data_IF_751883311928
#
_entry.id   IF_751883311928
#
_cell.length_a   1.000
_cell.length_b   1.000
_cell.length_c   1.000
_cell.angle_alpha   90.00
_cell.angle_beta   90.00
_cell.angle_gamma   90.00
#
_symmetry.space_group_name_H-M   'P 1'
#
loop_
_entity.id
_entity.type
_entity.pdbx_description
1 polymer ?
#
# COMPACT_ATOMS: atom_id res chain seq x y z
N UNK A 1 -1.05 13.62 17.67
CA UNK A 1 -0.03 14.67 18.32
C UNK A 1 0.64 14.54 20.05
N UNK A 2 -0.41 15.09 20.30
CA UNK A 2 -0.65 15.16 22.20
C UNK A 2 -0.64 12.99 22.56
N UNK A 3 -0.66 12.42 22.06
CA UNK A 3 -0.92 11.35 22.68
C UNK A 3 0.54 10.50 22.41
N UNK A 4 1.09 10.76 21.13
CA UNK A 4 2.61 10.59 20.91
C UNK A 4 3.78 10.92 21.66
N UNK A 5 3.43 12.07 22.43
CA UNK A 5 4.31 12.93 23.33
C UNK A 5 4.32 13.04 24.33
N UNK A 6 3.46 11.86 25.02
CA UNK A 6 3.14 11.37 26.20
C UNK A 6 2.05 12.28 27.09
N UNK A 7 1.39 13.54 26.38
CA UNK A 7 0.37 14.08 26.94
C UNK A 7 -1.36 13.73 26.41
N UNK A 8 -1.36 12.77 27.39
CA UNK A 8 -2.79 11.58 26.57
C UNK A 8 -3.78 12.51 27.63
N UNK A 9 -3.63 13.21 28.71
CA UNK A 9 -4.84 13.99 29.06
C UNK A 9 -5.06 15.04 28.44
N UNK A 10 -4.52 15.70 27.63
CA UNK A 10 -4.40 16.86 26.74
C UNK A 10 -5.42 16.21 25.35
N UNK A 11 -5.09 14.91 24.94
CA UNK A 11 -5.26 13.65 23.98
C UNK A 11 -6.53 13.45 23.89
N UNK A 12 -7.11 13.13 25.33
CA UNK A 12 -8.17 12.80 25.57
C UNK A 12 -9.71 14.07 25.58
N UNK A 13 -8.67 15.24 26.27
CA UNK A 13 -9.76 16.36 26.23
C UNK A 13 -10.21 16.56 24.63
N UNK A 14 -9.25 16.82 24.09
CA UNK A 14 -9.84 17.40 22.15
C UNK A 14 -10.40 16.43 21.97
N UNK A 15 -9.88 14.94 22.26
CA UNK A 15 -10.92 13.52 21.69
C UNK A 15 -12.22 13.69 22.07
N UNK A 16 -12.79 13.83 23.43
CA UNK A 16 -14.00 14.04 24.07
C UNK A 16 -14.40 15.44 23.09
N UNK A 17 -14.15 16.84 23.25
CA UNK A 17 -14.45 17.58 22.49
C UNK A 17 -15.05 17.51 20.58
N UNK A 18 -14.37 16.55 20.10
CA UNK A 18 -14.58 16.12 18.36
C UNK A 18 -16.35 16.29 18.68
N UNK A 19 -16.79 16.99 17.68
CA UNK A 19 -18.03 17.01 17.49
C UNK A 19 -18.30 15.26 16.45
N UNK A 20 -17.22 15.55 15.33
CA UNK A 20 -17.62 13.66 15.19
C UNK A 20 -16.19 13.11 15.23
N UNK A 21 -16.03 11.66 15.82
CA UNK A 21 -14.75 11.12 15.71
C UNK A 21 -14.68 10.07 14.65
N UNK A 22 -13.44 9.77 13.83
CA UNK A 22 -13.52 8.73 12.87
C UNK A 22 -12.72 8.15 13.17
N UNK A 23 -12.15 7.66 12.27
CA UNK A 23 -11.14 5.92 12.21
C UNK A 23 -9.93 6.84 12.91
N UNK A 24 -9.14 7.59 12.13
CA UNK A 24 -8.25 8.43 12.43
C UNK A 24 -8.00 8.62 14.00
N UNK A 25 -9.36 9.48 14.51
CA UNK A 25 -9.18 10.01 15.86
C UNK A 25 -8.81 8.93 16.98
N UNK A 26 -9.63 7.68 16.61
CA UNK A 26 -9.45 6.70 17.57
C UNK A 26 -7.97 6.34 17.51
N UNK A 27 -7.86 5.69 16.23
CA UNK A 27 -6.32 5.27 16.15
C UNK A 27 -5.33 5.96 16.57
N UNK A 28 -5.21 7.05 16.94
CA UNK A 28 -4.57 8.06 17.13
C UNK A 28 -4.81 8.08 18.98
N UNK A 29 -5.87 8.08 19.35
CA UNK A 29 -6.01 7.52 21.11
C UNK A 29 -5.41 6.27 21.30
N UNK A 30 -5.76 5.03 20.38
CA UNK A 30 -5.26 3.66 21.02
C UNK A 30 -3.68 3.72 20.56
N UNK A 31 -3.37 4.20 19.48
CA UNK A 31 -1.93 4.35 19.35
C UNK A 31 -1.02 4.88 20.30
N UNK A 32 -1.31 6.04 21.01
CA UNK A 32 -0.58 6.74 22.00
C UNK A 32 -1.15 6.02 23.22
N UNK A 33 -2.00 5.52 23.57
CA UNK A 33 -2.26 4.74 24.97
C UNK A 33 -1.73 3.60 25.00
N UNK A 34 -1.40 2.93 23.95
CA UNK A 34 -0.59 1.21 23.93
C UNK A 34 0.87 2.12 24.09
N UNK A 35 1.57 2.96 23.24
CA UNK A 35 2.87 3.36 23.53
C UNK A 35 3.52 3.99 25.02
N UNK A 36 2.21 4.33 26.11
CA UNK A 36 2.64 5.16 27.14
C UNK A 36 1.95 3.44 28.06
N UNK A 37 1.71 2.65 27.59
CA UNK A 37 1.78 1.23 28.60
C UNK A 37 -0.16 1.18 29.63
N UNK A 38 -0.71 2.16 29.08
CA UNK A 38 -2.20 1.98 29.15
C UNK A 38 -3.08 1.19 28.93
N UNK A 39 -2.34 -0.31 29.14
CA UNK A 39 -3.18 -1.23 28.18
C UNK A 39 -5.17 -1.27 28.71
N UNK A 40 -5.31 -1.02 29.71
CA UNK A 40 -6.43 -1.14 30.09
C UNK A 40 -7.68 0.12 29.29
N UNK A 41 -6.80 1.10 29.41
CA UNK A 41 -7.94 2.48 28.62
C UNK A 41 -7.77 1.71 27.50
N UNK A 42 -6.67 1.19 26.73
CA UNK A 42 -7.01 0.75 25.52
C UNK A 42 -8.15 -0.10 25.04
N UNK A 43 -8.13 -0.69 26.16
CA UNK A 43 -9.59 -1.87 26.20
C UNK A 43 -10.50 -1.33 26.21
N UNK A 44 -10.74 -0.18 26.98
CA UNK A 44 -11.98 0.53 26.86
C UNK A 44 -12.06 1.99 25.95
N UNK A 45 -11.24 2.34 25.24
CA UNK A 45 -11.32 3.15 24.36
C UNK A 45 -11.57 1.96 22.71
N UNK A 46 -11.48 1.29 23.00
CA UNK A 46 -11.66 0.36 21.98
C UNK A 46 -12.89 -0.47 22.20
N UNK A 47 -13.65 -0.65 23.39
CA UNK A 47 -15.11 -0.89 23.76
C UNK A 47 -15.62 0.17 22.85
N UNK A 48 -15.68 1.69 23.73
CA UNK A 48 -16.33 2.90 23.08
C UNK A 48 -16.22 2.75 21.71
N UNK A 49 -14.90 2.72 20.92
CA UNK A 49 -14.94 2.52 19.66
C UNK A 49 -15.96 1.17 19.03
N UNK A 50 -16.09 0.64 19.34
CA UNK A 50 -17.34 -0.29 18.93
C UNK A 50 -19.01 -0.09 19.47
N UNK A 51 -18.63 0.61 20.26
CA UNK A 51 -20.29 1.52 20.74
C UNK A 51 -20.60 2.26 19.57
N UNK A 52 -19.42 3.37 18.99
CA UNK A 52 -19.70 4.58 18.16
C UNK A 52 -20.02 3.60 16.77
N UNK A 53 -19.68 2.27 16.41
CA UNK A 53 -19.58 1.55 15.10
C UNK A 53 -18.70 2.31 14.50
N UNK A 54 -17.32 2.63 14.97
CA UNK A 54 -15.90 2.67 14.14
C UNK A 54 -15.77 1.70 13.65
N UNK A 55 -14.81 1.50 12.66
CA UNK A 55 -14.27 0.42 11.74
C UNK A 55 -13.41 -0.33 12.25
N UNK A 56 -13.78 -1.34 13.46
CA UNK A 56 -12.80 -2.08 14.09
C UNK A 56 -11.80 -2.84 13.18
N UNK A 57 -12.35 -3.28 11.88
CA UNK A 57 -11.57 -3.99 10.69
C UNK A 57 -10.26 -2.90 10.81
N UNK A 58 -10.58 -1.58 10.18
CA UNK A 58 -9.61 -0.50 9.83
C UNK A 58 -8.37 -1.23 11.12
N UNK A 59 -8.77 -1.25 12.75
CA UNK A 59 -7.88 -1.82 13.28
C UNK A 59 -6.68 -3.06 13.78
N UNK A 60 -7.41 -4.28 13.51
CA UNK A 60 -6.99 -4.73 12.92
C UNK A 60 -5.78 -5.44 12.08
N UNK A 61 -6.55 -3.95 10.71
CA UNK A 61 -5.85 -4.44 9.91
C UNK A 61 -4.04 -3.37 10.28
N UNK A 62 -4.45 -2.45 10.71
CA UNK A 62 -3.43 -1.76 10.99
C UNK A 62 -2.08 -2.65 12.21
N UNK A 63 -2.72 -3.68 12.63
CA UNK A 63 -1.84 -4.87 13.76
C UNK A 63 -1.53 -5.71 13.04
N UNK A 64 -2.02 -5.82 12.48
CA UNK A 64 -1.84 -7.45 11.27
C UNK A 64 -2.68 -8.88 12.20
N UNK A 65 -3.67 -8.38 12.88
CA UNK A 65 -3.97 -9.65 13.85
C UNK A 65 -4.99 -10.49 12.99
N UNK A 66 -5.04 -11.63 12.38
CA UNK A 66 -5.60 -12.01 11.38
C UNK A 66 -6.88 -12.46 12.20
N UNK A 67 -6.73 -13.23 13.60
CA UNK A 67 -7.49 -13.99 13.81
C UNK A 67 -8.80 -12.60 14.28
N UNK A 68 -8.27 -12.04 15.13
CA UNK A 68 -9.21 -10.47 14.87
C UNK A 68 -9.57 -10.00 14.09
N UNK A 69 -9.24 -10.02 12.98
CA UNK A 69 -9.61 -9.33 11.97
C UNK A 69 -11.15 -10.50 11.44
N UNK A 70 -11.00 -11.62 11.45
CA UNK A 70 -12.03 -12.68 11.64
C UNK A 70 -13.03 -12.54 12.24
N UNK A 71 -12.63 -12.41 13.32
CA UNK A 71 -13.77 -12.23 14.52
C UNK A 71 -14.70 -10.58 14.63
N UNK A 72 -13.94 -9.39 14.09
CA UNK A 72 -14.78 -8.31 14.02
C UNK A 72 -15.74 -8.69 12.27
N UNK A 73 -14.85 -8.89 11.23
CA UNK A 73 -15.89 -9.07 10.41
C UNK A 73 -17.55 -10.29 10.51
N UNK A 74 -16.64 -10.78 11.01
CA UNK A 74 -17.64 -11.65 11.66
C UNK A 74 -19.24 -11.25 12.30
N UNK A 75 -18.65 -10.83 13.42
CA UNK A 75 -19.60 -9.47 14.30
C UNK A 75 -20.55 -8.37 13.89
N UNK A 76 -19.44 -7.89 12.65
CA UNK A 76 -19.88 -6.57 11.88
C UNK A 76 -21.72 -7.23 11.81
N UNK A 77 -21.88 -7.85 10.99
CA UNK A 77 -23.22 -8.04 10.47
C UNK A 77 -24.78 -8.71 11.57
N UNK A 78 -23.81 -9.78 12.76
CA UNK A 78 -24.26 -10.26 14.20
C UNK A 78 -25.16 -9.70 15.15
N UNK A 79 -23.42 -8.82 15.30
CA UNK A 79 -23.52 -7.69 17.04
C UNK A 79 -23.96 -6.45 16.46
N UNK A 80 -23.12 -5.97 15.26
CA UNK A 80 -22.92 -4.35 15.12
C UNK A 80 -24.22 -3.97 14.36
N UNK A 81 -24.90 -4.82 13.83
CA UNK A 81 -25.61 -4.70 12.16
C UNK A 81 -25.45 -3.89 11.30
N UNK A 82 -23.99 -3.93 11.18
CA UNK A 82 -22.93 -3.23 10.26
C UNK A 82 -23.02 -4.00 8.56
N UNK A 83 -23.52 -3.72 7.61
CA UNK A 83 -23.35 -4.43 6.42
C UNK A 83 -21.89 -4.35 5.73
N UNK A 84 -20.87 -5.63 5.46
CA UNK A 84 -19.95 -5.66 5.05
C UNK A 84 -19.98 -4.64 3.98
N UNK A 85 -18.69 -3.85 3.21
CA UNK A 85 -18.38 -2.87 2.61
C UNK A 85 -17.28 -3.16 1.54
N UNK A 86 -16.80 -2.66 0.55
CA UNK A 86 -16.01 -3.45 -0.08
C UNK A 86 -14.77 -2.67 0.80
N UNK A 87 -14.39 -1.95 1.21
CA UNK A 87 -13.56 -1.61 2.18
C UNK A 87 -13.14 -2.36 3.73
N UNK A 88 -14.30 -3.06 3.73
CA UNK A 88 -14.02 -4.11 4.99
C UNK A 88 -14.00 -5.21 4.30
N UNK A 89 -13.91 -5.91 2.72
CA UNK A 89 -13.07 -6.90 2.17
C UNK A 89 -11.65 -6.78 1.68
N UNK A 90 -11.16 -5.07 1.94
CA UNK A 90 -10.15 -4.83 1.27
C UNK A 90 -9.13 -5.06 2.49
N UNK A 91 -9.83 -4.40 3.86
CA UNK A 91 -8.74 -5.31 4.56
C UNK A 91 -8.73 -6.51 5.16
N UNK A 92 -9.89 -7.21 4.81
CA UNK A 92 -9.41 -9.03 4.90
C UNK A 92 -8.31 -8.87 4.22
N UNK A 93 -8.18 -9.03 2.73
CA UNK A 93 -7.49 -9.19 1.78
C UNK A 93 -6.08 -8.83 1.87
N UNK A 94 -6.20 -7.40 2.83
CA UNK A 94 -4.65 -7.52 2.93
C UNK A 94 -4.06 -7.17 4.91
N UNK A 95 -4.89 -8.11 5.21
CA UNK A 95 -4.33 -8.89 6.54
C UNK A 95 -3.79 -10.07 6.16
N UNK A 96 -4.73 -10.81 5.50
CA UNK A 96 -4.39 -12.16 4.77
C UNK A 96 -3.15 -11.74 4.42
N UNK A 97 -2.54 -11.15 3.07
CA UNK A 97 -2.01 -10.67 2.39
C UNK A 97 -0.40 -10.48 3.07
N UNK A 98 -0.26 -9.39 3.68
CA UNK A 98 0.77 -8.99 4.56
C UNK A 98 0.71 -10.48 5.50
N UNK A 99 0.15 -11.22 6.10
CA UNK A 99 0.34 -12.48 7.12
C UNK A 99 0.85 -13.89 6.04
N UNK A 100 1.06 -13.51 4.34
CA UNK A 100 1.52 -14.68 3.66
C UNK A 100 0.32 -15.42 3.43
N UNK A 101 -0.82 -15.52 4.14
CA UNK A 101 -2.16 -16.52 3.92
C UNK A 101 -2.95 -15.94 2.64
N UNK A 102 -1.91 -16.05 1.11
CA UNK A 102 -2.10 -15.58 0.29
C UNK A 102 -3.70 -16.48 -0.30
N UNK A 103 -3.37 -17.86 -0.15
CA UNK A 103 -4.40 -18.45 -0.89
C UNK A 103 -5.55 -18.25 0.19
N UNK A 104 -6.02 -18.44 1.12
CA UNK A 104 -7.10 -18.08 1.93
C UNK A 104 -7.72 -16.61 1.59
N UNK A 105 -6.76 -15.66 1.21
CA UNK A 105 -6.64 -14.36 0.61
C UNK A 105 -7.51 -14.49 -0.94
N UNK A 106 -7.40 -15.15 -1.29
CA UNK A 106 -7.74 -15.54 -2.75
C UNK A 106 -9.16 -16.18 -2.73
N UNK A 107 -9.29 -17.72 -1.71
CA UNK A 107 -10.69 -17.95 -1.51
C UNK A 107 -11.83 -16.71 -1.04
N UNK A 108 -11.30 -15.96 -0.49
CA UNK A 108 -12.04 -14.76 0.05
C UNK A 108 -12.94 -13.95 -0.73
N UNK A 109 -11.74 -13.49 -1.38
CA UNK A 109 -12.15 -12.77 -2.76
C UNK A 109 -13.35 -13.44 -3.36
N UNK A 110 -12.75 -14.75 -3.76
CA UNK A 110 -13.70 -15.53 -4.89
C UNK A 110 -15.12 -15.51 -3.99
N UNK A 111 -15.48 -15.98 -2.65
CA UNK A 111 -16.07 -15.90 -2.01
C UNK A 111 -16.89 -14.85 -1.60
N UNK A 112 -16.45 -13.71 -2.01
CA UNK A 112 -17.34 -12.21 -1.68
C UNK A 112 -18.74 -12.39 -2.89
N UNK A 113 -19.96 -11.88 -2.26
CA UNK A 113 -21.05 -11.63 -3.02
C UNK A 113 -21.07 -10.18 -3.44
N UNK A 114 -20.29 -9.58 -3.06
CA UNK A 114 -20.61 -8.19 -3.16
C UNK A 114 -19.66 -7.70 -4.32
N UNK A 115 -20.22 -6.48 -5.17
CA UNK A 115 -19.31 -5.90 -6.05
C UNK A 115 -18.12 -5.27 -5.79
N UNK A 116 -17.22 -5.64 -5.59
CA UNK A 116 -15.50 -5.18 -5.64
C UNK A 116 -14.68 -4.61 -6.46
N UNK A 117 -15.11 -4.41 -7.83
CA UNK A 117 -14.22 -4.54 -8.82
C UNK A 117 -13.08 -4.98 -9.00
N UNK A 118 -11.85 -3.45 -9.28
CA UNK A 118 -10.74 -3.97 -9.15
C UNK A 118 -9.81 -4.59 -8.06
N UNK A 119 -10.67 -4.17 -6.77
CA UNK A 119 -10.03 -3.22 -5.83
C UNK A 119 -9.04 -4.17 -4.62
N UNK A 120 -9.79 -5.92 -4.18
CA UNK A 120 -9.29 -6.84 -3.96
C UNK A 120 -8.08 -7.56 -4.80
N UNK A 121 -8.34 -7.60 -5.73
CA UNK A 121 -7.62 -8.73 -6.71
C UNK A 121 -5.88 -7.19 -7.10
N UNK A 122 -6.38 -6.09 -7.23
CA UNK A 122 -5.00 -5.21 -6.64
C UNK A 122 -4.14 -5.24 -5.47
N UNK A 123 -4.37 -5.50 -4.34
CA UNK A 123 -4.55 -5.92 -3.01
C UNK A 123 -3.75 -7.59 -3.04
N UNK A 124 -4.58 -8.40 -3.53
CA UNK A 124 -4.22 -9.46 -3.54
C UNK A 124 -2.42 -9.40 -4.78
N UNK A 125 -2.26 -8.76 -5.47
CA UNK A 125 -1.33 -8.62 -6.78
C UNK A 125 -0.61 -8.19 -5.96
N UNK A 126 -0.69 -7.10 -5.60
CA UNK A 126 0.62 -6.39 -4.67
C UNK A 126 1.29 -7.25 -3.49
N UNK A 127 0.08 -8.28 -2.19
CA UNK A 127 0.75 -9.19 -1.18
C UNK A 127 1.48 -10.14 -2.22
N UNK A 128 1.14 -10.83 -3.51
CA UNK A 128 1.84 -12.19 -3.82
C UNK A 128 3.06 -11.36 -4.54
N UNK A 129 3.39 -10.07 -4.73
CA UNK A 129 4.96 -9.83 -5.29
C UNK A 129 5.24 -9.75 -4.27
N UNK A 130 5.26 -9.08 -2.97
CA UNK A 130 6.15 -9.40 -1.78
C UNK A 130 6.37 -10.50 -1.41
N UNK A 131 5.51 -11.28 -1.27
CA UNK A 131 5.62 -12.77 -0.86
C UNK A 131 6.31 -13.51 -1.68
N UNK A 132 6.81 -13.11 -3.29
CA UNK A 132 7.12 -14.04 -4.27
C UNK A 132 6.42 -15.43 -4.55
N UNK A 133 4.97 -14.83 -4.70
CA UNK A 133 4.21 -16.13 -5.07
C UNK A 133 3.53 -15.74 -5.95
N UNK A 134 4.27 -15.92 -7.40
CA UNK A 134 4.07 -15.36 -8.82
C UNK A 134 3.73 -15.71 -9.39
N UNK A 135 2.82 -17.23 -9.16
CA UNK A 135 2.14 -17.45 -9.24
C UNK A 135 0.51 -17.03 -9.41
N UNK A 136 0.43 -17.31 -8.09
CA UNK A 136 -0.93 -16.43 -7.45
C UNK A 136 -1.15 -14.97 -8.53
N UNK A 137 -0.10 -14.42 -7.94
CA UNK A 137 -0.29 -12.80 -8.51
C UNK A 137 0.06 -12.62 -9.86
N UNK A 138 0.39 -14.11 -10.94
CA UNK A 138 -0.16 -13.99 -12.28
C UNK A 138 -1.87 -14.25 -12.65
N UNK A 139 -2.52 -15.02 -11.31
CA UNK A 139 -3.55 -14.61 -11.69
C UNK A 139 -4.51 -13.69 -11.18
N UNK A 140 -4.09 -12.89 -10.18
CA UNK A 140 -4.51 -11.79 -9.66
C UNK A 140 -4.50 -10.54 -11.28
N UNK A 141 -3.47 -10.93 -11.56
CA UNK A 141 -3.10 -9.80 -12.37
C UNK A 141 -3.86 -10.07 -14.13
N UNK A 142 -3.98 -11.22 -14.19
CA UNK A 142 -4.96 -11.36 -15.43
C UNK A 142 -6.73 -11.39 -15.00
N UNK A 143 -6.68 -11.65 -14.04
CA UNK A 143 -8.48 -11.47 -12.98
C UNK A 143 -8.50 -10.09 -13.11
N UNK A 144 -7.29 -8.91 -12.94
CA UNK A 144 -7.51 -7.47 -13.05
C UNK A 144 -7.58 -6.90 -14.65
N UNK A 145 -6.54 -7.80 -15.64
CA UNK A 145 -6.89 -7.35 -17.46
C UNK A 145 -7.95 -7.44 -17.28
N UNK A 146 -8.94 -8.71 -16.83
CA UNK A 146 -10.18 -9.80 -17.68
C UNK A 146 -10.95 -8.27 -17.23
N UNK A 147 -11.18 -7.80 -16.12
CA UNK A 147 -12.22 -7.04 -15.70
C UNK A 147 -11.74 -5.42 -16.28
N UNK A 148 -10.91 -5.45 -17.42
CA UNK A 148 -11.05 -4.14 -17.75
C UNK A 148 -10.28 -2.74 -17.24
N UNK A 149 -8.86 -3.15 -16.08
CA UNK A 149 -8.74 -2.17 -15.51
C UNK A 149 -7.52 -1.11 -16.40
N UNK A 150 -7.74 0.03 -15.82
CA UNK A 150 -6.66 0.87 -16.70
C UNK A 150 -5.88 1.57 -15.99
N UNK A 151 -5.40 1.28 -14.91
CA UNK A 151 -4.38 1.52 -13.97
C UNK A 151 -3.00 0.51 -14.68
N UNK A 152 -2.02 1.76 -15.01
CA UNK A 152 -0.81 1.25 -15.64
C UNK A 152 0.02 0.23 -14.50
N UNK A 153 0.25 0.63 -13.02
CA UNK A 153 0.78 -0.25 -12.26
C UNK A 153 0.46 -1.26 -11.80
N UNK A 154 -0.70 -2.11 -12.51
CA UNK A 154 -1.47 -3.22 -12.18
C UNK A 154 -0.77 -4.33 -13.80
N UNK A 155 -0.52 -3.42 -14.67
CA UNK A 155 0.58 -3.67 -15.93
C UNK A 155 1.70 -4.11 -15.72
N UNK A 156 2.29 -3.11 -14.87
CA UNK A 156 3.84 -3.19 -14.67
C UNK A 156 4.19 -4.44 -13.75
N UNK A 157 3.65 -4.62 -12.68
CA UNK A 157 2.88 -5.97 -11.38
C UNK A 157 3.37 -6.75 -12.01
N UNK A 158 2.43 -6.91 -13.13
CA UNK A 158 1.81 -8.21 -13.56
C UNK A 158 3.05 -8.87 -14.59
N UNK A 159 3.48 -7.63 -15.68
CA UNK A 159 4.56 -7.71 -15.98
C UNK A 159 5.86 -8.20 -15.33
N UNK A 160 6.00 -7.32 -14.51
CA UNK A 160 7.38 -7.89 -13.56
C UNK A 160 6.86 -9.54 -12.78
N UNK A 161 5.72 -9.54 -12.62
CA UNK A 161 5.86 -11.32 -11.99
C UNK A 161 6.15 -12.04 -13.49
N UNK A 162 5.41 -11.96 -15.17
CA UNK A 162 5.64 -12.52 -15.90
C UNK A 162 7.46 -12.76 -16.35
N UNK A 163 7.88 -11.45 -16.35
CA UNK A 163 9.73 -11.64 -16.08
C UNK A 163 9.89 -12.82 -14.96
N UNK A 164 9.52 -12.69 -13.74
CA UNK A 164 10.30 -13.27 -12.94
C UNK A 164 9.78 -15.21 -12.82
N UNK A 165 8.63 -14.79 -14.17
CA UNK A 165 8.59 -16.29 -13.93
C UNK A 165 8.91 -17.19 -15.07
N UNK A 166 9.79 -15.97 -15.64
CA UNK A 166 10.36 -16.37 -17.07
C UNK A 166 9.49 -16.37 -18.57
N UNK A 167 8.11 -15.90 -18.66
CA UNK A 167 7.26 -16.35 -19.09
C UNK A 167 7.19 -15.02 -20.00
N UNK A 168 6.77 -15.04 -21.11
CA UNK A 168 6.63 -13.79 -22.12
C UNK A 168 5.72 -12.56 -22.01
N UNK A 169 5.85 -11.52 -21.86
CA UNK A 169 5.01 -10.59 -21.32
C UNK A 169 4.58 -9.47 -22.51
N UNK A 170 4.59 -10.34 -23.85
CA UNK A 170 4.04 -9.87 -24.86
C UNK A 170 2.16 -9.91 -24.60
N UNK A 171 1.69 -10.72 -24.36
CA UNK A 171 -0.38 -10.19 -24.13
C UNK A 171 -0.40 -9.35 -23.48
N UNK A 172 0.29 -8.66 -22.06
CA UNK A 172 0.28 -7.54 -21.11
C UNK A 172 0.97 -6.58 -21.97
N UNK A 173 1.66 -6.18 -23.00
CA UNK A 173 2.49 -5.34 -23.76
C UNK A 173 1.21 -5.04 -24.57
N UNK A 174 0.55 -5.74 -25.33
CA UNK A 174 -0.50 -5.80 -26.59
C UNK A 174 -1.65 -5.36 -25.83
N UNK A 175 -2.06 -5.32 -24.70
CA UNK A 175 -3.36 -5.40 -23.98
C UNK A 175 -3.13 -3.97 -23.77
N UNK A 176 -1.45 -3.69 -23.27
CA UNK A 176 -1.44 -2.05 -22.64
C UNK A 176 -1.38 -1.15 -23.70
N UNK A 177 -1.06 -1.34 -24.96
CA UNK A 177 -1.01 -0.69 -26.49
C UNK A 177 -2.69 -1.02 -26.81
N UNK A 178 -3.64 -1.67 -26.91
CA UNK A 178 -4.98 -1.39 -27.15
C UNK A 178 -5.35 -0.82 -26.28
N UNK A 179 -5.59 -0.69 -25.09
CA UNK A 179 -5.91 -0.02 -24.12
C UNK A 179 -5.88 1.39 -24.06
N UNK A 180 -4.37 2.24 -24.90
CA UNK A 180 -4.04 3.56 -24.54
C UNK A 180 -3.45 3.07 -23.52
N UNK A 181 -2.62 2.03 -22.67
CA UNK A 181 -2.03 2.39 -21.37
C UNK A 181 -0.69 2.14 -21.54
N UNK A 182 -0.22 3.79 -20.96
CA UNK A 182 1.35 4.06 -21.60
C UNK A 182 2.10 3.21 -19.52
N UNK A 183 3.05 2.93 -19.78
CA UNK A 183 3.47 3.07 -17.88
C UNK A 183 4.06 4.53 -17.78
N UNK A 184 3.55 4.80 -16.69
CA UNK A 184 3.68 6.29 -16.16
C UNK A 184 5.49 6.74 -15.92
N UNK A 185 6.24 7.17 -16.42
CA UNK A 185 7.70 7.64 -16.33
C UNK A 185 8.01 7.76 -14.65
N UNK A 186 8.71 7.61 -14.64
CA UNK A 186 9.29 7.82 -12.38
C UNK A 186 9.71 9.27 -12.96
N UNK A 187 9.46 10.11 -11.89
CA UNK A 187 9.61 11.35 -11.99
C UNK A 187 9.98 11.72 -10.19
N UNK A 188 11.27 12.53 -10.47
CA UNK A 188 11.49 13.27 -9.17
C UNK A 188 11.09 15.32 -9.40
N UNK A 189 11.31 15.68 -8.25
CA UNK A 189 11.44 17.18 -8.52
C UNK A 189 12.02 17.72 -7.48
N UNK A 190 13.01 18.96 -7.33
CA UNK A 190 13.25 19.68 -6.44
C UNK A 190 12.83 21.15 -6.16
N UNK A 191 12.67 21.98 -5.29
CA UNK A 191 12.69 23.41 -5.09
C UNK A 191 13.90 23.83 -4.71
N UNK A 192 14.33 24.62 -5.94
CA UNK A 192 15.32 25.59 -5.48
C UNK A 192 15.05 26.89 -5.56
N UNK A 193 15.52 27.78 -4.66
CA UNK A 193 15.02 29.32 -5.12
C UNK A 193 14.08 29.64 -5.53
N UNK A 194 12.67 29.02 -4.74
CA UNK A 194 11.68 29.32 -5.43
C UNK A 194 11.33 28.81 -7.15
N UNK A 195 12.24 27.86 -7.63
CA UNK A 195 11.98 27.06 -8.69
C UNK A 195 11.98 25.33 -8.69
N UNK A 196 10.84 25.02 -9.22
CA UNK A 196 10.91 23.68 -9.25
C UNK A 196 12.04 23.19 -10.21
N UNK A 197 12.45 21.84 -10.29
CA UNK A 197 13.50 21.12 -11.20
C UNK A 197 12.74 20.01 -10.66
N UNK A 198 12.67 19.54 -12.55
CA UNK A 198 11.54 18.17 -12.49
C UNK A 198 12.73 17.40 -13.44
N UNK A 199 12.94 16.29 -13.47
CA UNK A 199 13.65 15.04 -14.03
C UNK A 199 12.92 14.07 -14.00
N UNK A 200 12.29 13.34 -15.03
CA UNK A 200 11.74 12.32 -15.73
C UNK A 200 12.59 10.88 -16.27
N UNK A 201 12.77 10.07 -15.61
CA UNK A 201 13.40 9.22 -16.17
C UNK A 201 13.59 8.82 -17.36
N UNK A 202 14.62 9.28 -18.09
CA UNK A 202 14.88 9.03 -19.53
C UNK A 202 15.20 9.90 -20.53
N UNK A 203 14.17 11.24 -19.35
CA UNK A 203 14.47 12.78 -20.22
C UNK A 203 15.70 13.38 -20.63
N UNK A 204 15.91 14.59 -20.95
CA UNK A 204 17.14 15.75 -21.28
C UNK A 204 16.67 16.84 -21.34
N UNK A 205 15.61 17.32 -20.72
CA UNK A 205 14.49 18.28 -20.55
C UNK A 205 15.22 19.28 -19.59
N UNK A 206 15.45 18.80 -18.62
CA UNK A 206 16.70 19.70 -17.61
C UNK A 206 17.32 20.93 -18.34
N UNK A 207 17.50 22.08 -18.32
CA UNK A 207 18.16 23.22 -18.86
C UNK A 207 19.64 22.83 -18.51
N UNK A 208 20.21 22.34 -17.13
CA UNK A 208 21.35 22.13 -16.55
C UNK A 208 21.96 20.61 -17.11
N UNK A 209 20.98 19.86 -17.52
CA UNK A 209 20.95 18.46 -17.39
C UNK A 209 22.88 17.75 -17.55
N UNK A 210 23.35 18.45 -18.34
CA UNK A 210 24.60 18.18 -18.78
C UNK A 210 25.79 18.59 -17.59
N UNK A 211 25.44 19.48 -16.67
CA UNK A 211 26.19 19.79 -15.89
C UNK A 211 26.17 18.47 -14.69
N UNK A 212 24.55 18.23 -14.22
CA UNK A 212 24.10 17.46 -13.02
C UNK A 212 24.80 16.34 -13.38
N UNK A 213 24.61 16.03 -14.75
CA UNK A 213 25.26 14.46 -15.38
C UNK A 213 26.65 14.25 -15.09
N UNK A 214 27.35 15.30 -15.26
CA UNK A 214 28.95 15.48 -15.28
C UNK A 214 29.20 15.29 -13.51
N UNK A 215 28.54 16.25 -12.89
CA UNK A 215 28.37 15.90 -11.41
C UNK A 215 28.52 15.06 -10.58
N UNK A 216 27.35 14.01 -11.25
CA UNK A 216 26.74 12.89 -10.78
C UNK A 216 27.92 11.48 -11.56
N UNK A 217 28.63 11.56 -12.47
CA UNK A 217 29.52 10.66 -12.73
C UNK A 217 30.76 11.08 -11.86
N UNK A 218 31.54 12.26 -11.64
CA UNK A 218 32.36 12.74 -11.41
C UNK A 218 32.30 12.35 -9.14
N UNK A 219 30.87 12.29 -9.04
CA UNK A 219 30.71 11.52 -7.91
C UNK A 219 30.65 10.27 -7.46
N UNK A 220 29.74 9.45 -8.74
CA UNK A 220 30.22 8.18 -8.79
C UNK A 220 31.57 7.52 -9.10
N UNK A 221 32.39 8.56 -9.89
CA UNK A 221 33.80 7.83 -9.61
C UNK A 221 34.33 8.17 -7.87
N UNK A 222 33.94 8.83 -7.51
CA UNK A 222 34.67 9.15 -6.46
C UNK A 222 34.19 8.21 -5.23
N UNK A 223 33.08 7.75 -5.21
CA UNK A 223 32.38 6.97 -4.37
C UNK A 223 32.62 5.39 -4.74
N UNK A 224 33.84 4.91 -5.87
CA UNK A 224 34.24 3.90 -6.37
C UNK A 224 35.62 3.86 -5.78
N UNK A 225 36.30 4.65 -5.93
CA UNK A 225 37.80 4.94 -5.52
C UNK A 225 38.10 4.96 -4.16
N UNK A 226 36.33 5.21 -3.32
CA UNK A 226 35.95 5.10 -1.78
C UNK A 226 35.84 3.81 -1.84
N UNK A 227 36.61 2.44 -1.37
CA UNK A 227 36.63 1.00 -1.00
C UNK A 227 35.25 0.63 -0.28
N UNK A 228 34.47 1.57 0.08
CA UNK A 228 32.97 1.32 1.17
C UNK A 228 31.66 1.15 0.38
N UNK A 229 31.33 1.61 -0.76
CA UNK A 229 29.89 1.16 -1.76
C UNK A 229 30.38 1.08 -2.68
N UNK A 230 29.99 -0.40 -2.90
CA UNK A 230 29.77 -1.48 -3.77
C UNK A 230 28.33 -1.22 -3.79
N UNK A 231 27.68 -0.31 -4.94
CA UNK A 231 26.33 -0.06 -5.63
C UNK A 231 26.03 -1.19 -6.57
N UNK A 232 25.28 -2.40 -6.97
CA UNK A 232 24.60 -2.66 -8.04
C UNK A 232 23.83 -2.04 -8.33
N UNK A 233 24.16 -1.15 -9.51
CA UNK A 233 23.49 -0.74 -10.63
C UNK A 233 24.07 -0.64 -12.19
N UNK A 234 24.41 -1.74 -12.19
CA UNK A 234 24.72 -2.46 -13.72
C UNK A 234 23.44 -2.95 -13.84
N UNK A 235 22.64 -1.98 -14.65
CA UNK A 235 21.63 -2.81 -15.21
C UNK A 235 20.37 -1.07 -15.85
N UNK A 236 20.91 -0.10 -15.34
CA UNK A 236 19.53 1.12 -15.86
C UNK A 236 20.61 1.69 -17.08
N UNK A 237 21.21 1.79 -17.77
CA UNK A 237 22.01 2.51 -19.17
C UNK A 237 22.00 1.77 -20.42
N UNK A 238 21.52 0.84 -20.81
CA UNK A 238 21.45 -0.01 -21.88
C UNK A 238 19.60 -0.24 -21.82
N UNK A 239 19.70 0.68 -22.61
CA UNK A 239 18.36 0.51 -23.78
C UNK A 239 17.91 2.15 -24.30
#
# INVERSE_FOLDING_TARGET
MYAKCGSLDDGDAVFKRMPARDVVSWNAMISGLSQNGRGIEVLTFFEEMQLEGADLIMLAFHMGLVDKGWEYFHLMPQKFGIVPRVEHYACMVDILGRAGKLHEAKEFIESATIDHGLCLWRILLSACRNHRNYELGAYAGEKLMELGSQESSAYVLLSSIYSALGRLNERVRRIMSTRGISKEPGCSWIELKNQVHVFVVGDMLHPDIKEIREKLLRFSRLMREDELYQLEYGQILED
#
